data_IF_949779297561
#
_entry.id   IF_949779297561
#
_cell.length_a   1.000
_cell.length_b   1.000
_cell.length_c   1.000
_cell.angle_alpha   90.00
_cell.angle_beta   90.00
_cell.angle_gamma   90.00
#
_symmetry.space_group_name_H-M   'P 1'
#
loop_
_entity.id
_entity.type
_entity.pdbx_description
1 polymer ?
#
# COMPACT_ATOMS: atom_id res chain seq x y z
N UNK A 1 34.92 -16.07 -7.80
CA UNK A 1 34.33 -16.30 -6.26
C UNK A 1 33.18 -14.83 -5.48
N UNK A 2 32.11 -14.77 -6.01
CA UNK A 2 31.35 -14.10 -5.13
C UNK A 2 31.74 -14.02 -3.62
N UNK A 3 32.33 -12.83 -2.97
CA UNK A 3 32.94 -12.74 -1.60
C UNK A 3 30.92 -12.42 -0.90
N UNK A 4 30.34 -13.30 -0.33
CA UNK A 4 29.52 -12.97 0.63
C UNK A 4 29.69 -12.39 1.77
N UNK A 5 29.17 -11.10 1.96
CA UNK A 5 29.19 -10.07 3.02
C UNK A 5 29.39 -10.83 4.00
N UNK A 6 30.41 -10.55 5.15
CA UNK A 6 29.99 -10.78 6.34
C UNK A 6 28.88 -11.14 7.40
N UNK A 7 27.57 -10.12 7.12
CA UNK A 7 26.89 -9.93 7.40
C UNK A 7 25.41 -10.02 6.80
N UNK A 8 24.85 -11.60 6.19
CA UNK A 8 23.79 -11.60 5.51
C UNK A 8 22.46 -10.22 5.94
N UNK A 9 21.65 -9.84 4.96
CA UNK A 9 20.65 -8.55 5.10
C UNK A 9 19.81 -9.79 5.78
N UNK A 10 19.35 -9.04 6.60
CA UNK A 10 18.24 -9.61 7.90
C UNK A 10 16.69 -8.84 7.92
N UNK A 11 16.48 -8.24 6.55
CA UNK A 11 15.26 -7.74 6.54
C UNK A 11 15.50 -6.68 5.35
N UNK A 12 14.34 -6.52 4.34
CA UNK A 12 14.40 -5.54 2.83
C UNK A 12 12.90 -4.31 3.70
N UNK A 13 14.19 -3.33 3.70
CA UNK A 13 13.18 -1.69 3.79
C UNK A 13 12.78 -0.98 2.29
N UNK A 14 11.65 -0.68 1.74
CA UNK A 14 11.41 -0.21 0.74
C UNK A 14 10.88 0.71 0.36
N UNK A 15 10.70 1.97 -0.05
CA UNK A 15 9.42 2.50 -0.58
C UNK A 15 8.42 1.90 -1.26
N UNK A 16 7.19 2.32 -1.20
CA UNK A 16 6.08 1.45 -1.51
C UNK A 16 6.10 1.23 -3.42
N UNK A 17 6.95 2.21 -3.85
CA UNK A 17 7.27 2.17 -5.35
C UNK A 17 8.12 0.99 -5.70
N UNK A 18 8.45 0.28 -4.99
CA UNK A 18 9.74 -0.56 -4.74
C UNK A 18 9.23 -1.98 -4.25
N UNK A 19 7.49 -1.74 -4.70
CA UNK A 19 7.46 -2.99 -3.81
C UNK A 19 7.56 -4.72 -4.66
N UNK A 20 7.93 -4.63 -5.64
CA UNK A 20 8.57 -5.57 -6.41
C UNK A 20 9.71 -6.49 -5.34
N UNK A 21 10.71 -5.66 -4.94
CA UNK A 21 11.06 -6.04 -3.50
C UNK A 21 11.21 -7.07 -2.42
N UNK A 22 9.84 -6.87 -2.39
CA UNK A 22 8.69 -8.35 -1.80
C UNK A 22 9.09 -9.12 -2.51
N UNK A 23 9.59 -9.52 -3.89
CA UNK A 23 9.49 -10.92 -4.23
C UNK A 23 11.32 -11.30 -3.59
N UNK A 24 11.65 -10.05 -3.64
CA UNK A 24 13.29 -10.27 -3.66
C UNK A 24 13.84 -10.65 -2.30
N UNK A 25 12.96 -10.57 -1.43
CA UNK A 25 13.43 -10.79 0.23
C UNK A 25 12.28 -12.21 0.08
N UNK A 26 11.31 -12.38 -0.29
CA UNK A 26 10.58 -13.85 -0.49
C UNK A 26 11.73 -14.67 -0.87
N UNK A 27 11.99 -14.58 -1.73
CA UNK A 27 13.48 -15.19 -2.57
C UNK A 27 14.83 -15.37 -1.65
N UNK A 28 15.58 -14.65 -0.89
CA UNK A 28 16.04 -14.18 0.49
C UNK A 28 15.82 -15.06 2.11
N UNK A 29 14.18 -15.32 1.76
CA UNK A 29 14.19 -16.07 3.13
C UNK A 29 14.03 -15.07 4.22
N UNK A 30 14.04 -13.25 3.51
CA UNK A 30 13.90 -12.41 4.96
C UNK A 30 12.39 -11.64 4.74
N UNK A 31 12.65 -10.97 6.00
CA UNK A 31 11.04 -10.33 6.07
C UNK A 31 11.29 -8.80 4.79
N UNK A 32 10.22 -8.78 4.60
CA UNK A 32 9.87 -7.44 4.01
C UNK A 32 8.76 -6.21 4.66
N UNK A 33 9.46 -5.08 5.04
CA UNK A 33 8.46 -4.10 5.36
C UNK A 33 8.79 -2.63 4.28
N UNK A 34 7.56 -2.56 4.14
CA UNK A 34 6.85 -1.60 2.98
C UNK A 34 6.96 -0.01 3.57
N UNK A 35 7.76 0.85 3.70
CA UNK A 35 7.53 2.33 4.18
C UNK A 35 7.30 3.14 3.07
N UNK A 36 5.53 3.79 3.72
CA UNK A 36 4.77 4.29 3.75
C UNK A 36 5.36 6.02 4.02
N UNK A 37 5.83 7.04 2.67
CA UNK A 37 5.76 8.30 3.61
C UNK A 37 4.52 9.11 3.53
N UNK A 38 3.22 8.67 3.22
CA UNK A 38 2.40 9.28 3.46
C UNK A 38 1.38 8.87 4.10
N UNK A 39 0.43 9.95 4.84
CA UNK A 39 -0.43 9.18 6.04
C UNK A 39 -1.25 7.39 5.39
N UNK A 40 -1.67 7.34 7.09
CA UNK A 40 -2.58 6.36 6.13
C UNK A 40 -3.66 6.04 5.78
N UNK A 41 -4.50 7.50 5.78
CA UNK A 41 -5.61 7.97 4.95
C UNK A 41 -4.80 8.00 4.13
N UNK A 42 -4.28 8.71 3.56
CA UNK A 42 -3.37 8.56 1.85
C UNK A 42 -3.12 7.24 1.45
N UNK A 43 -2.84 6.69 2.30
CA UNK A 43 -1.97 4.94 1.84
C UNK A 43 -3.45 3.93 2.08
N UNK A 44 -4.43 4.38 2.38
CA UNK A 44 -6.03 3.40 1.82
C UNK A 44 -6.44 3.72 1.08
N UNK A 45 -6.43 5.62 0.47
CA UNK A 45 -6.84 6.50 -0.71
C UNK A 45 -6.08 5.10 -1.82
N UNK A 46 -4.85 5.42 -1.69
CA UNK A 46 -3.78 5.10 -2.66
C UNK A 46 -4.08 3.65 -3.08
N UNK A 47 -3.96 2.52 -1.78
CA UNK A 47 -4.31 1.34 -2.13
C UNK A 47 -5.47 0.58 -2.65
N UNK A 48 -6.16 1.37 -2.40
CA UNK A 48 -8.20 1.19 -2.92
C UNK A 48 -7.89 1.21 -4.29
N UNK A 49 -7.18 3.10 -5.24
CA UNK A 49 -6.99 3.29 -6.55
C UNK A 49 -6.55 1.81 -7.05
N UNK A 50 -5.63 1.31 -6.98
CA UNK A 50 -4.41 0.30 -7.37
C UNK A 50 -5.08 -1.59 -7.64
N UNK A 51 -5.85 -1.18 -6.33
CA UNK A 51 -6.66 -2.51 -5.97
C UNK A 51 -7.79 -2.90 -6.87
N UNK A 52 -8.47 -1.52 -7.39
CA UNK A 52 -10.00 -2.02 -7.85
C UNK A 52 -10.12 -0.95 -8.96
N UNK A 53 -9.06 0.03 -9.45
CA UNK A 53 -9.13 0.37 -10.49
C UNK A 53 -10.28 1.43 -10.67
N UNK A 54 -11.26 2.01 -10.01
CA UNK A 54 -12.50 2.71 -10.04
C UNK A 54 -11.93 3.70 -10.88
N UNK A 55 -13.38 3.84 -12.14
CA UNK A 55 -13.22 4.68 -13.57
C UNK A 55 -14.59 5.36 -13.29
N UNK A 56 -14.04 6.90 -13.51
CA UNK A 56 -14.92 7.71 -14.27
C UNK A 56 -15.52 7.91 -15.49
N UNK A 57 -16.47 8.30 -15.73
CA UNK A 57 -17.11 8.18 -17.42
C UNK A 57 -16.50 9.18 -18.35
N UNK A 58 -16.08 10.21 -17.63
CA UNK A 58 -15.51 11.13 -18.92
C UNK A 58 -14.41 11.87 -17.91
N UNK A 59 -12.73 11.53 -18.43
CA UNK A 59 -11.92 11.73 -17.57
C UNK A 59 -11.45 13.26 -18.35
N UNK A 60 -11.81 13.17 -19.24
CA UNK A 60 -11.82 15.27 -19.60
C UNK A 60 -12.63 15.78 -19.08
N UNK A 61 -14.15 15.54 -18.37
CA UNK A 61 -14.81 16.13 -17.58
C UNK A 61 -14.43 16.74 -16.42
N UNK A 62 -14.37 18.38 -16.57
CA UNK A 62 -13.94 18.47 -15.10
C UNK A 62 -14.11 18.91 -13.96
N UNK A 63 -15.70 18.17 -14.18
CA UNK A 63 -16.73 18.02 -12.88
C UNK A 63 -16.78 16.65 -12.69
N UNK A 64 -16.10 15.72 -12.92
CA UNK A 64 -16.11 14.02 -13.26
C UNK A 64 -15.37 14.06 -11.75
N UNK A 65 -16.15 13.37 -11.10
CA UNK A 65 -16.12 12.55 -9.61
C UNK A 65 -16.01 11.19 -9.45
N UNK A 66 -14.79 11.06 -8.93
CA UNK A 66 -14.32 9.30 -8.47
C UNK A 66 -15.43 8.97 -7.17
N UNK A 67 -15.77 7.68 -7.28
CA UNK A 67 -16.44 7.34 -5.86
C UNK A 67 -15.72 6.02 -5.67
N UNK A 68 -15.29 6.24 -4.33
CA UNK A 68 -14.65 5.05 -4.05
C UNK A 68 -15.63 4.61 -2.79
N UNK A 69 -16.04 3.48 -3.24
CA UNK A 69 -17.30 2.78 -2.27
C UNK A 69 -16.23 1.92 -1.01
N UNK A 70 -15.24 1.41 -1.40
CA UNK A 70 -14.82 0.30 -0.74
C UNK A 70 -13.37 0.96 0.58
N UNK A 71 -13.57 2.23 0.48
CA UNK A 71 -13.07 3.46 1.37
C UNK A 71 -14.01 3.30 2.77
N UNK A 72 -14.00 3.51 4.15
CA UNK A 72 -14.87 3.60 5.04
C UNK A 72 -15.31 5.24 4.65
N UNK A 73 -16.37 5.37 4.84
CA UNK A 73 -17.40 6.59 4.39
C UNK A 73 -17.63 6.51 2.78
N UNK A 74 -17.03 6.05 1.81
CA UNK A 74 -17.69 5.94 0.68
C UNK A 74 -17.33 7.25 0.15
N UNK A 75 -15.89 7.57 0.41
CA UNK A 75 -15.66 9.37 -0.13
C UNK A 75 -15.80 9.19 -1.64
N UNK A 76 -16.13 10.93 -1.96
CA UNK A 76 -16.00 10.78 -3.29
C UNK A 76 -15.13 12.38 -3.65
N UNK A 77 -14.38 11.99 -4.72
CA UNK A 77 -12.98 12.76 -5.02
C UNK A 77 -13.27 13.42 -6.57
N UNK A 78 -13.29 14.99 -6.85
CA UNK A 78 -13.21 15.49 -8.09
C UNK A 78 -12.03 14.91 -8.74
N UNK A 79 -12.30 14.43 -9.59
CA UNK A 79 -10.89 13.65 -11.13
C UNK A 79 -9.82 14.36 -11.21
N UNK A 80 -10.08 15.86 -10.53
CA UNK A 80 -8.84 16.26 -10.64
C UNK A 80 -7.74 16.39 -9.51
N UNK A 81 -8.42 16.10 -8.09
CA UNK A 81 -7.96 15.62 -7.26
C UNK A 81 -7.30 14.14 -6.92
N UNK A 82 -7.33 13.17 -8.30
CA UNK A 82 -7.14 11.84 -7.99
C UNK A 82 -5.00 12.49 -8.36
N UNK A 83 -4.24 11.72 -7.77
CA UNK A 83 -3.05 11.90 -8.41
C UNK A 83 -2.60 11.45 -9.71
N UNK A 84 -2.17 12.32 -10.67
CA UNK A 84 -1.63 12.20 -11.92
C UNK A 84 -1.14 11.01 -12.09
N UNK A 85 -0.54 10.16 -11.34
CA UNK A 85 0.10 9.01 -11.34
C UNK A 85 -1.47 7.90 -11.98
N UNK A 86 -2.20 7.59 -11.31
CA UNK A 86 -3.46 7.11 -11.06
C UNK A 86 -3.97 7.32 -12.52
N UNK A 87 -4.25 8.49 -12.81
CA UNK A 87 -4.84 9.15 -14.11
C UNK A 87 -4.15 9.02 -15.07
N UNK A 88 -3.03 8.81 -15.26
CA UNK A 88 -2.24 8.24 -16.41
C UNK A 88 -1.71 7.14 -16.50
N UNK A 89 -2.63 6.16 -15.67
CA UNK A 89 -2.46 4.68 -15.81
C UNK A 89 -2.79 4.02 -17.22
N UNK A 90 -1.95 2.94 -17.90
CA UNK A 90 -2.80 2.53 -18.83
C UNK A 90 -3.07 0.55 -18.76
N UNK A 91 -4.23 -0.04 -18.11
CA UNK A 91 -4.78 -1.32 -18.03
C UNK A 91 -4.02 -1.98 -19.71
N UNK A 92 -3.02 -2.57 -18.88
CA UNK A 92 -2.73 -4.16 -19.69
C UNK A 92 -1.23 -3.42 -20.65
N UNK A 93 -0.71 -2.28 -20.19
CA UNK A 93 0.79 -1.62 -20.79
C UNK A 93 1.72 -2.57 -19.36
N UNK A 94 2.95 -3.15 -20.36
CA UNK A 94 3.33 -3.88 -19.13
C UNK A 94 4.20 -3.40 -17.87
N UNK A 95 4.77 -2.09 -18.48
CA UNK A 95 5.27 -1.32 -16.96
C UNK A 95 3.89 -0.62 -16.07
N UNK A 96 3.24 -0.28 -16.38
CA UNK A 96 2.14 -0.21 -15.95
C UNK A 96 1.77 -1.11 -14.75
N UNK A 97 1.33 -2.08 -15.60
CA UNK A 97 1.18 -3.61 -15.00
C UNK A 97 2.19 -3.87 -13.62
N UNK A 98 3.43 -3.91 -14.38
CA UNK A 98 4.45 -4.38 -12.94
C UNK A 98 4.58 -3.17 -12.04
N UNK A 99 4.07 -1.57 -12.02
CA UNK A 99 3.91 -1.02 -11.31
C UNK A 99 2.77 -1.47 -10.22
N UNK A 100 1.80 -1.54 -10.88
CA UNK A 100 0.16 -2.10 -10.17
C UNK A 100 1.00 -3.15 -9.20
N UNK A 101 1.32 -4.37 -9.84
CA UNK A 101 1.51 -5.51 -9.40
C UNK A 101 2.92 -4.65 -8.22
N UNK A 102 3.75 -4.35 -8.60
CA UNK A 102 4.64 -3.84 -7.09
C UNK A 102 3.64 -2.86 -5.68
N UNK A 103 2.85 -2.01 -6.24
CA UNK A 103 1.97 -1.64 -5.45
C UNK A 103 0.61 -2.69 -4.58
N UNK A 104 0.61 -3.65 -5.22
CA UNK A 104 -0.05 -4.69 -4.56
C UNK A 104 0.61 -5.98 -3.52
N UNK A 105 1.59 -5.75 -4.22
CA UNK A 105 2.93 -6.58 -3.50
C UNK A 105 3.24 -6.15 -2.05
N UNK A 106 3.03 -4.49 -1.82
CA UNK A 106 3.38 -3.94 -0.47
C UNK A 106 2.67 -4.44 0.55
N UNK A 107 0.86 -4.98 -0.09
CA UNK A 107 -0.02 -5.40 1.47
C UNK A 107 0.69 -6.87 1.57
N UNK A 108 1.62 -7.57 0.77
CA UNK A 108 1.93 -8.91 1.43
C UNK A 108 3.16 -8.45 2.36
N UNK A 109 3.80 -7.41 2.32
CA UNK A 109 4.86 -7.23 3.53
C UNK A 109 4.65 -7.45 4.64
N UNK A 110 5.66 -7.77 5.80
CA UNK A 110 5.35 -7.96 6.77
C UNK A 110 4.85 -7.25 8.47
N UNK A 111 5.26 -5.89 7.59
CA UNK A 111 4.70 -4.95 7.99
C UNK A 111 4.27 -3.34 7.21
N UNK A 112 3.45 -2.94 7.03
CA UNK A 112 3.56 -1.30 6.52
C UNK A 112 3.85 -0.08 7.61
N UNK A 113 4.84 -0.03 7.27
CA UNK A 113 6.14 1.67 8.00
C UNK A 113 4.43 2.38 8.39
N UNK A 114 3.31 2.45 7.77
CA UNK A 114 2.98 3.70 7.96
C UNK A 114 2.54 4.06 9.64
N UNK A 115 2.91 3.51 10.29
CA UNK A 115 3.06 3.93 12.41
C UNK A 115 3.79 5.64 12.38
N UNK A 116 4.96 5.93 11.51
CA UNK A 116 5.45 7.30 11.60
C UNK A 116 4.33 8.36 11.46
N UNK A 117 3.01 7.92 10.76
CA UNK A 117 1.97 9.22 10.59
C UNK A 117 0.95 8.90 11.46
N UNK A 118 0.41 7.89 11.83
CA UNK A 118 -0.32 7.72 13.41
C UNK A 118 0.29 8.88 14.28
N UNK A 119 1.19 8.87 14.63
CA UNK A 119 2.13 9.76 15.55
C UNK A 119 2.33 10.84 15.64
N UNK A 120 2.14 11.41 13.75
CA UNK A 120 1.91 13.14 13.34
C UNK A 120 0.70 13.53 13.37
N UNK A 121 -0.50 12.87 13.69
CA UNK A 121 -1.94 12.94 13.36
C UNK A 121 -2.02 13.18 15.45
N UNK A 122 -1.73 14.58 15.66
CA UNK A 122 -1.91 15.04 16.83
C UNK A 122 -2.66 13.90 17.56
N UNK A 123 -2.03 13.68 18.81
CA UNK A 123 -3.25 12.78 19.82
C UNK A 123 -4.81 12.96 20.45
N UNK A 124 -5.02 14.18 20.24
CA UNK A 124 -6.36 15.22 20.27
C UNK A 124 -7.34 14.73 19.20
N UNK A 125 -6.89 14.33 17.69
CA UNK A 125 -7.51 14.73 16.02
C UNK A 125 -8.21 13.18 16.20
N UNK A 126 -9.90 13.29 15.99
CA UNK A 126 -10.78 12.39 15.47
C UNK A 126 -9.78 10.89 14.72
N UNK A 127 -9.48 11.67 13.31
CA UNK A 127 -8.83 10.65 12.67
C UNK A 127 -7.63 9.73 12.75
N UNK A 128 -7.19 9.96 14.05
CA UNK A 128 -6.45 9.45 14.81
C UNK A 128 -6.79 7.85 15.21
N UNK A 129 -7.83 7.57 15.85
CA UNK A 129 -8.29 6.78 15.96
C UNK A 129 -9.22 5.46 15.06
N UNK A 130 -9.67 6.03 14.03
CA UNK A 130 -9.89 5.26 12.86
C UNK A 130 -8.41 4.70 12.29
N UNK A 131 -7.49 5.22 12.20
CA UNK A 131 -6.54 5.21 11.90
C UNK A 131 -5.60 3.69 12.44
N UNK A 132 -6.04 4.01 13.42
CA UNK A 132 -5.53 3.06 14.76
C UNK A 132 -6.39 1.59 14.81
N UNK A 133 -7.71 1.57 14.29
CA UNK A 133 -8.66 0.76 14.14
C UNK A 133 -8.02 -0.13 13.03
N UNK A 134 -8.17 0.61 11.52
CA UNK A 134 -7.47 0.23 10.33
C UNK A 134 -6.23 -0.81 10.54
N UNK A 135 -5.09 -0.26 11.19
CA UNK A 135 -3.74 -0.39 11.41
C UNK A 135 -3.96 -1.88 12.28
N UNK A 136 -4.65 -1.78 13.25
CA UNK A 136 -5.16 -2.71 14.37
C UNK A 136 -5.60 -3.97 14.00
N UNK A 137 -6.93 -3.76 12.92
CA UNK A 137 -7.48 -4.62 12.31
C UNK A 137 -6.71 -5.89 11.05
N UNK A 138 -5.69 -4.71 10.54
CA UNK A 138 -4.37 -5.50 9.74
C UNK A 138 -3.66 -6.31 10.44
N UNK A 139 -3.46 -5.91 11.78
CA UNK A 139 -2.29 -6.46 12.40
C UNK A 139 -2.84 -7.82 12.81
N UNK A 140 -4.43 -7.71 13.11
CA UNK A 140 -5.07 -9.09 13.67
C UNK A 140 -4.96 -9.98 12.42
N UNK A 141 -5.66 -9.67 11.87
CA UNK A 141 -5.94 -10.22 10.06
C UNK A 141 -3.87 -11.36 10.12
N UNK A 142 -3.33 -10.22 9.72
CA UNK A 142 -1.90 -10.46 9.82
C UNK A 142 -1.50 -11.74 10.53
N UNK A 143 -2.10 -11.62 12.25
CA UNK A 143 -1.67 -12.64 13.51
C UNK A 143 -2.85 -14.34 12.90
N UNK A 144 -3.28 -13.53 12.72
CA UNK A 144 -4.55 -14.77 12.03
C UNK A 144 -4.32 -15.43 11.15
N UNK A 145 -3.78 -15.14 10.54
CA UNK A 145 -2.85 -15.84 8.92
C UNK A 145 -1.62 -16.02 9.28
N UNK A 146 -0.52 -15.70 10.46
CA UNK A 146 0.28 -16.17 10.64
C UNK A 146 0.13 -17.91 11.62
N UNK A 147 -1.01 -17.22 12.52
CA UNK A 147 -1.59 -18.30 13.59
C UNK A 147 -2.41 -19.62 12.60
N UNK A 148 -2.88 -19.33 11.60
CA UNK A 148 -3.16 -20.25 10.67
C UNK A 148 -2.13 -20.98 10.18
N UNK A 149 -1.17 -21.04 9.63
CA UNK A 149 -0.33 -21.63 9.27
C UNK A 149 0.22 -21.36 8.03
N UNK A 150 -0.61 -20.38 7.62
CA UNK A 150 -0.62 -20.14 5.61
C UNK A 150 0.72 -19.50 5.30
N UNK A 151 1.24 -19.03 6.71
CA UNK A 151 2.79 -18.48 5.99
C UNK A 151 3.98 -19.72 6.85
N UNK A 152 3.99 -21.27 6.88
CA UNK A 152 4.45 -22.14 7.14
C UNK A 152 5.05 -22.40 4.99
N UNK A 153 6.47 -21.60 4.74
CA UNK A 153 7.52 -21.19 3.94
C UNK A 153 7.75 -19.76 3.35
#
# INVERSE_FOLDING_TARGET
>A
MVQVPPFPPVVIISDIFLGWTHHLASHLGVPHVAFWTSSAFAASVFHTLWRYLPKVDDPTDKDAVLSMPKVPNSPKYPWWQITSLYRGFKEGNPDWEFFRNGILANGQSWGELARLLAESVGGTRPERSRVMEVVLLRRRQSKEEAQAGIWRL
#
